data_IF_545004137053
#
_entry.id   IF_545004137053
#
_cell.length_a   1.000
_cell.length_b   1.000
_cell.length_c   1.000
_cell.angle_alpha   90.00
_cell.angle_beta   90.00
_cell.angle_gamma   90.00
#
_symmetry.space_group_name_H-M   'P 1'
#
loop_
_entity.id
_entity.type
_entity.pdbx_description
1 polymer ?
#
# COMPACT_ATOMS: atom_id res chain seq x y z
N UNK A 1 -5.88 -20.93 -7.65
CA UNK A 1 -5.90 -19.44 -6.70
C UNK A 1 -6.19 -20.12 -5.23
N UNK A 2 -4.97 -19.59 -4.31
CA UNK A 2 -5.45 -20.21 -2.75
C UNK A 2 -5.93 -19.14 -1.98
N UNK A 3 -6.92 -19.06 -1.54
CA UNK A 3 -8.18 -18.45 -0.45
C UNK A 3 -7.00 -17.43 0.18
N UNK A 4 -5.89 -17.50 0.63
CA UNK A 4 -4.94 -16.04 0.91
C UNK A 4 -4.96 -14.91 0.06
N UNK A 5 -4.66 -15.27 -0.95
CA UNK A 5 -4.43 -14.42 -2.12
C UNK A 5 -5.82 -13.26 -2.76
N UNK A 6 -7.11 -14.14 -2.36
CA UNK A 6 -8.32 -12.80 -2.04
C UNK A 6 -7.88 -12.01 -1.41
N UNK A 7 -7.35 -12.51 0.13
CA UNK A 7 -7.76 -11.35 1.28
C UNK A 7 -6.70 -10.27 1.32
N UNK A 8 -5.43 -10.77 0.53
CA UNK A 8 -4.40 -9.80 0.40
C UNK A 8 -4.52 -9.26 -1.11
N UNK A 9 -5.01 -9.34 -2.38
CA UNK A 9 -5.89 -8.19 -2.83
C UNK A 9 -6.72 -7.21 -2.64
N UNK A 10 -7.72 -7.37 -1.59
CA UNK A 10 -8.42 -6.66 -1.04
C UNK A 10 -8.15 -5.75 -0.19
N UNK A 11 -7.19 -6.60 1.27
CA UNK A 11 -6.20 -5.83 1.92
C UNK A 11 -5.21 -4.55 1.00
N UNK A 12 -4.34 -5.15 -0.52
CA UNK A 12 -3.81 -4.39 -1.16
C UNK A 12 -4.31 -3.08 -1.95
N UNK A 13 -5.81 -3.35 -2.66
CA UNK A 13 -6.84 -2.91 -2.68
C UNK A 13 -6.99 -1.23 -1.69
N UNK A 14 -7.28 -1.86 -0.19
CA UNK A 14 -7.70 -0.77 0.78
C UNK A 14 -6.90 -0.14 1.06
N UNK A 15 -5.43 -0.46 1.05
CA UNK A 15 -4.26 0.63 1.55
C UNK A 15 -4.02 1.29 -0.25
N UNK A 16 -4.36 1.24 -0.92
CA UNK A 16 -3.90 1.82 -2.29
C UNK A 16 -5.37 2.82 -1.74
N UNK A 17 -6.29 2.86 -1.73
CA UNK A 17 -7.12 3.48 -1.58
C UNK A 17 -6.69 4.80 -0.57
N UNK A 18 -6.34 4.02 0.93
CA UNK A 18 -6.02 4.73 1.37
C UNK A 18 -4.76 5.82 1.74
N UNK A 19 -3.61 4.86 0.74
CA UNK A 19 -2.53 5.94 0.25
C UNK A 19 -2.96 7.38 -0.51
N UNK A 20 -4.16 7.36 -1.51
CA UNK A 20 -4.90 8.05 -2.37
C UNK A 20 -5.44 9.23 -1.54
N UNK A 21 -5.86 8.89 0.02
CA UNK A 21 -6.73 9.33 0.93
C UNK A 21 -6.17 10.70 1.87
N UNK A 22 -4.96 10.10 1.70
CA UNK A 22 -4.13 10.51 2.88
C UNK A 22 -3.25 11.85 2.32
N UNK A 23 -2.93 12.69 3.33
CA UNK A 23 -1.42 13.77 3.02
C UNK A 23 -0.44 13.35 3.15
N UNK A 24 0.79 13.12 2.55
CA UNK A 24 1.79 12.77 1.97
C UNK A 24 2.81 13.38 3.63
N UNK A 25 2.60 14.27 3.79
CA UNK A 25 3.33 14.99 4.77
C UNK A 25 2.78 14.62 6.60
N UNK A 26 1.68 13.65 6.71
CA UNK A 26 1.20 13.21 7.69
C UNK A 26 1.30 11.82 7.37
N UNK A 27 1.19 10.76 6.23
CA UNK A 27 1.42 9.53 6.07
C UNK A 27 2.44 8.83 6.09
N UNK A 28 3.01 8.19 7.01
CA UNK A 28 4.37 7.27 6.94
C UNK A 28 3.71 5.90 6.80
N UNK A 29 4.71 5.78 5.08
CA UNK A 29 4.46 4.26 4.68
C UNK A 29 4.64 2.90 5.86
N UNK A 30 5.24 3.41 6.88
CA UNK A 30 6.16 2.54 8.18
C UNK A 30 4.40 2.56 8.81
N UNK A 31 3.72 3.46 9.09
CA UNK A 31 2.33 3.27 9.92
C UNK A 31 1.39 2.14 9.39
N UNK A 32 1.72 2.94 7.82
CA UNK A 32 0.54 1.58 6.94
C UNK A 32 1.32 0.11 7.16
N UNK A 33 2.63 0.07 7.20
CA UNK A 33 3.07 -1.42 7.29
C UNK A 33 2.92 -1.64 8.53
N UNK A 34 2.57 -0.87 9.47
CA UNK A 34 1.83 -1.71 10.95
C UNK A 34 0.67 -2.19 11.05
N UNK A 35 0.06 -1.58 10.80
CA UNK A 35 -1.39 -2.45 10.09
C UNK A 35 -2.13 -3.60 9.99
N UNK A 36 -1.01 -3.66 8.81
CA UNK A 36 -0.80 -5.21 8.35
C UNK A 36 -0.29 -5.91 9.05
N UNK A 37 -1.06 -7.51 8.71
CA UNK A 37 -0.85 -9.01 9.91
C UNK A 37 0.25 -9.09 9.15
N UNK A 38 1.45 -8.89 8.52
CA UNK A 38 2.52 -9.43 7.08
C UNK A 38 3.43 -8.95 7.78
N UNK A 39 4.66 -9.30 8.52
CA UNK A 39 5.94 -9.80 8.04
C UNK A 39 6.81 -8.76 7.25
N UNK A 40 7.74 -7.59 7.59
CA UNK A 40 8.69 -7.25 7.03
C UNK A 40 8.34 -6.07 5.81
N UNK A 41 8.64 -5.01 5.80
CA UNK A 41 8.41 -3.66 4.98
C UNK A 41 8.55 -4.01 3.39
N UNK A 42 9.42 -4.92 3.25
CA UNK A 42 9.92 -5.30 2.44
C UNK A 42 9.26 -6.28 1.37
N UNK A 43 8.19 -7.24 1.95
CA UNK A 43 7.27 -7.85 1.73
C UNK A 43 6.46 -7.15 0.85
N UNK A 44 5.68 -6.17 1.91
CA UNK A 44 4.56 -5.46 1.23
C UNK A 44 4.73 -4.86 0.10
N UNK A 45 6.00 -4.10 -0.07
CA UNK A 45 6.87 -3.38 -1.03
C UNK A 45 6.63 -3.80 -2.18
N UNK A 46 6.89 -4.86 -2.74
CA UNK A 46 7.33 -6.37 -3.53
C UNK A 46 5.57 -6.64 -3.76
N UNK A 47 4.80 -7.00 -3.02
CA UNK A 47 3.68 -7.31 -3.02
C UNK A 47 2.65 -6.60 -4.19
N UNK A 48 2.52 -4.87 -3.12
CA UNK A 48 2.52 -3.79 -3.66
C UNK A 48 2.96 -3.67 -5.24
N UNK A 49 3.99 -3.58 -5.19
CA UNK A 49 5.02 -3.74 -6.92
C UNK A 49 4.48 -4.33 -7.93
N UNK A 50 4.20 -5.40 -7.28
CA UNK A 50 3.83 -7.17 -8.15
C UNK A 50 2.06 -6.58 -8.73
N UNK A 51 1.23 -5.74 -7.94
CA UNK A 51 -0.18 -6.01 -8.00
C UNK A 51 -0.32 -4.77 -8.95
N UNK A 52 0.31 -3.36 -7.89
CA UNK A 52 -0.31 -2.11 -9.00
C UNK A 52 0.69 -1.75 -10.34
N UNK A 53 2.04 -2.34 -10.27
CA UNK A 53 3.10 -1.92 -11.33
C UNK A 53 3.76 -0.14 -10.59
N UNK A 54 3.26 0.07 -9.26
CA UNK A 54 3.81 1.17 -9.06
C UNK A 54 4.14 1.04 -6.68
N UNK A 55 5.09 1.70 -6.59
CA UNK A 55 5.66 1.86 -4.79
C UNK A 55 4.93 2.22 -4.38
N UNK A 56 4.22 2.10 -3.00
CA UNK A 56 3.52 3.01 -2.35
C UNK A 56 3.48 4.10 -2.32
N UNK A 57 5.15 4.13 -2.08
CA UNK A 57 5.52 6.01 -1.76
C UNK A 57 5.10 6.66 -3.01
N UNK A 58 5.33 6.14 -4.20
CA UNK A 58 4.68 6.31 -5.46
C UNK A 58 3.18 6.77 -5.51
N UNK A 59 2.83 5.99 -5.22
CA UNK A 59 0.97 5.85 -5.00
C UNK A 59 1.26 7.33 -3.88
N UNK A 60 1.55 7.72 -3.02
CA UNK A 60 1.36 9.01 -1.80
C UNK A 60 1.84 10.09 -2.96
N UNK A 61 2.77 9.75 -3.15
CA UNK A 61 3.35 10.99 -4.05
C UNK A 61 2.76 11.37 -5.25
N UNK A 62 2.26 10.80 -5.55
CA UNK A 62 1.37 10.92 -7.15
C UNK A 62 0.04 11.81 -6.16
N UNK A 63 -0.50 11.60 -4.91
CA UNK A 63 -1.26 11.81 -4.65
C UNK A 63 -1.10 13.68 -4.43
N UNK A 64 -0.02 13.40 -3.30
CA UNK A 64 0.41 14.80 -3.48
C UNK A 64 0.70 16.01 -4.76
N UNK A 65 0.78 15.28 -5.80
CA UNK A 65 0.73 16.06 -7.34
C UNK A 65 -0.23 16.43 -7.70
N UNK A 66 -1.86 15.85 -7.30
CA UNK A 66 -3.26 15.74 -7.73
C UNK A 66 -3.91 17.14 -7.09
N UNK A 67 -3.34 17.12 -5.68
CA UNK A 67 -4.16 17.95 -4.69
C UNK A 67 -3.02 19.33 -4.98
#
# INVERSE_FOLDING_TARGET
>A
MCPKNLLEVHLLNAIRQRLKASDPESCTIGVLAGQFWFYSPCHFTRDYKTMFGELPSETLQKTAKVN
#
